data_IF_397118229193
#
_entry.id   IF_397118229193
#
_cell.length_a   1.000
_cell.length_b   1.000
_cell.length_c   1.000
_cell.angle_alpha   90.00
_cell.angle_beta   90.00
_cell.angle_gamma   90.00
#
_symmetry.space_group_name_H-M   'P 1'
#
loop_
_entity.id
_entity.type
_entity.pdbx_description
1 polymer ?
#
# COMPACT_ATOMS: atom_id res chain seq x y z
N UNK A 1 -15.90 -3.90 23.83
CA UNK A 1 -15.91 -3.78 22.71
C UNK A 1 -14.48 -2.94 21.90
N UNK A 2 -13.64 -3.42 21.75
CA UNK A 2 -12.21 -2.59 20.79
C UNK A 2 -12.38 -3.08 19.52
N UNK A 3 -11.67 -1.86 18.81
CA UNK A 3 -11.80 -2.35 17.31
C UNK A 3 -10.61 -2.08 16.89
N UNK A 4 -10.19 -2.69 15.84
CA UNK A 4 -8.74 -2.71 15.52
C UNK A 4 -7.99 -1.36 14.80
N UNK A 5 -7.14 -0.61 15.09
CA UNK A 5 -6.92 0.80 14.68
C UNK A 5 -6.28 0.21 13.18
N UNK A 6 -5.76 -0.47 12.59
CA UNK A 6 -5.14 -1.12 11.68
C UNK A 6 -6.11 -1.22 10.27
N UNK A 7 -7.19 -1.87 10.33
CA UNK A 7 -8.41 -2.59 9.78
C UNK A 7 -9.81 -2.00 9.89
N UNK A 8 -9.88 -1.32 11.22
CA UNK A 8 -11.00 -0.96 11.86
C UNK A 8 -12.23 -2.41 11.94
N UNK A 9 -11.61 -3.30 12.04
CA UNK A 9 -12.92 -4.42 12.46
C UNK A 9 -12.67 -4.62 13.90
N UNK A 10 -13.98 -5.13 14.09
CA UNK A 10 -14.61 -5.06 16.21
C UNK A 10 -13.70 -6.02 16.24
N UNK A 11 -13.17 -6.16 17.44
CA UNK A 11 -12.65 -7.53 18.01
C UNK A 11 -13.10 -7.71 19.04
N UNK A 12 -12.95 -8.87 19.63
CA UNK A 12 -13.39 -9.73 20.97
C UNK A 12 -12.26 -9.19 21.82
N UNK A 13 -12.77 -9.14 23.51
CA UNK A 13 -11.92 -8.11 24.42
C UNK A 13 -10.89 -9.58 24.59
N UNK A 14 -9.71 -8.85 24.61
CA UNK A 14 -8.47 -10.13 25.29
C UNK A 14 -7.77 -11.06 24.19
N UNK A 15 -8.07 -10.38 22.96
CA UNK A 15 -7.34 -11.24 21.84
C UNK A 15 -6.15 -10.35 21.16
N UNK A 16 -5.18 -11.68 21.41
CA UNK A 16 -3.37 -10.49 21.16
C UNK A 16 -3.50 -10.25 19.57
N UNK A 17 -4.31 -10.85 18.36
CA UNK A 17 -3.86 -10.23 17.56
C UNK A 17 -5.09 -10.37 16.91
N UNK A 18 -5.69 -8.74 15.84
CA UNK A 18 -6.51 -8.98 14.91
C UNK A 18 -6.77 -10.41 13.97
N UNK A 19 -7.94 -10.84 14.31
CA UNK A 19 -8.51 -12.12 13.29
C UNK A 19 -8.37 -11.59 11.73
N UNK A 20 -9.03 -10.29 11.65
CA UNK A 20 -9.18 -10.07 10.27
C UNK A 20 -7.83 -9.50 9.21
N UNK A 21 -6.41 -9.10 9.87
CA UNK A 21 -5.14 -8.21 9.37
C UNK A 21 -4.38 -8.93 10.00
N UNK A 22 -4.17 -9.63 11.07
CA UNK A 22 -2.77 -9.98 12.20
C UNK A 22 -2.40 -8.66 12.85
N UNK A 23 -2.82 -7.52 13.22
CA UNK A 23 -2.02 -6.35 13.53
C UNK A 23 -2.10 -6.92 15.33
N UNK A 24 -1.30 -6.76 16.33
CA UNK A 24 -1.47 -6.88 17.70
C UNK A 24 -2.66 -5.81 18.17
N UNK A 25 -3.65 -5.96 19.12
CA UNK A 25 -4.53 -5.54 19.51
C UNK A 25 -3.98 -4.81 21.51
N UNK A 26 -3.45 -5.36 21.82
CA UNK A 26 -2.60 -5.10 23.11
C UNK A 26 -1.22 -4.55 23.03
N UNK A 27 -0.32 -4.72 22.26
CA UNK A 27 0.55 -4.26 21.99
C UNK A 27 0.77 -2.78 22.45
N UNK A 28 0.59 -2.46 23.99
CA UNK A 28 1.34 -1.36 24.46
C UNK A 28 3.00 -1.32 23.95
N UNK A 29 3.33 -1.63 22.55
CA UNK A 29 4.38 -0.59 22.61
C UNK A 29 4.39 0.09 23.13
N UNK A 30 5.15 0.95 23.79
CA UNK A 30 5.59 2.26 24.41
C UNK A 30 6.65 2.78 23.15
N UNK A 31 5.71 3.97 22.57
CA UNK A 31 6.06 4.78 21.66
C UNK A 31 7.52 5.11 21.99
N UNK A 32 7.94 5.41 22.96
CA UNK A 32 9.55 4.81 23.07
C UNK A 32 9.97 3.84 22.81
N UNK A 33 9.88 2.97 23.54
CA UNK A 33 10.35 1.47 23.55
C UNK A 33 10.28 0.90 22.23
N UNK A 34 9.59 1.44 21.32
CA UNK A 34 9.39 0.55 19.91
C UNK A 34 10.32 1.90 19.03
N UNK A 35 10.73 2.73 19.57
CA UNK A 35 11.61 3.37 18.80
C UNK A 35 13.16 2.87 19.02
N UNK A 36 13.79 2.62 20.46
CA UNK A 36 14.29 2.47 20.70
C UNK A 36 14.78 1.16 20.27
N UNK A 37 14.01 0.31 20.35
CA UNK A 37 14.19 -1.21 19.69
C UNK A 37 14.58 -1.02 18.39
N UNK A 38 13.72 -0.18 17.42
CA UNK A 38 14.33 -0.18 16.16
C UNK A 38 15.44 0.69 15.51
N UNK A 39 16.36 1.67 16.33
CA UNK A 39 17.38 2.34 16.60
C UNK A 39 18.58 1.22 16.82
N UNK A 40 18.51 0.05 17.53
CA UNK A 40 19.44 -1.06 18.04
C UNK A 40 18.93 -2.20 17.18
N UNK A 41 18.09 -2.63 16.24
CA UNK A 41 18.00 -3.73 15.36
C UNK A 41 18.09 -3.16 14.63
N UNK A 42 18.81 -1.79 14.00
CA UNK A 42 19.39 -0.95 12.74
C UNK A 42 20.60 -1.17 12.87
N UNK A 43 21.45 -0.88 13.96
CA UNK A 43 23.01 -0.51 14.00
C UNK A 43 23.18 -1.89 14.39
N UNK A 44 22.29 -3.09 14.89
CA UNK A 44 22.91 -4.77 15.14
C UNK A 44 23.00 -5.04 13.64
N UNK A 45 21.87 -4.48 12.61
CA UNK A 45 22.49 -4.86 11.49
C UNK A 45 23.59 -4.54 10.36
N UNK A 46 23.71 -2.81 10.74
CA UNK A 46 24.58 -2.85 10.27
C UNK A 46 26.04 -3.58 10.65
N UNK A 47 26.63 -3.66 11.80
CA UNK A 47 27.38 -4.40 12.33
C UNK A 47 27.54 -5.93 12.08
N UNK A 48 26.45 -6.30 11.71
CA UNK A 48 26.16 -8.04 11.26
C UNK A 48 26.71 -8.24 10.36
N UNK A 49 26.47 -6.78 9.24
CA UNK A 49 26.65 -7.17 7.30
C UNK A 49 28.63 -6.19 7.32
N UNK A 50 28.82 -5.71 8.19
CA UNK A 50 30.20 -4.82 8.28
C UNK A 50 31.21 -6.22 9.24
N UNK A 51 30.88 -6.27 10.12
CA UNK A 51 31.91 -6.82 11.14
C UNK A 51 31.34 -8.19 11.38
N UNK A 52 30.62 -8.73 11.51
CA UNK A 52 30.06 -10.01 11.21
C UNK A 52 29.17 -10.39 12.73
N UNK A 53 28.47 -11.65 12.29
CA UNK A 53 27.22 -11.63 13.12
C UNK A 53 27.53 -12.17 14.67
N UNK A 54 28.98 -12.36 14.69
CA UNK A 54 28.93 -12.40 16.21
C UNK A 54 29.53 -11.28 16.92
N UNK A 55 29.97 -9.97 16.29
CA UNK A 55 29.94 -8.50 16.56
C UNK A 55 28.34 -7.91 17.12
N UNK A 56 27.56 -8.76 16.34
CA UNK A 56 25.71 -7.70 15.87
C UNK A 56 25.05 -8.64 17.47
N UNK A 57 25.28 -10.20 17.78
CA UNK A 57 25.05 -10.89 18.57
C UNK A 57 25.47 -10.48 19.85
N UNK A 58 27.11 -9.79 20.04
CA UNK A 58 27.04 -9.50 21.56
C UNK A 58 26.50 -7.93 21.92
N UNK A 59 26.71 -7.31 20.65
CA UNK A 59 25.72 -5.53 20.92
C UNK A 59 24.26 -5.99 21.55
N UNK A 60 23.66 -6.81 20.79
CA UNK A 60 22.28 -6.79 20.92
C UNK A 60 21.89 -7.70 22.37
N UNK A 61 22.83 -8.56 22.68
CA UNK A 61 23.16 -8.60 23.88
C UNK A 61 22.89 -7.96 25.30
N UNK A 62 24.37 -6.64 24.80
CA UNK A 62 24.54 -6.10 25.81
C UNK A 62 23.66 -5.19 26.22
N UNK A 63 22.95 -4.63 25.09
CA UNK A 63 21.69 -4.08 25.26
C UNK A 63 20.64 -4.04 25.86
N UNK A 64 19.69 -5.40 25.10
CA UNK A 64 18.83 -6.06 25.67
C UNK A 64 18.68 -6.96 26.95
N UNK A 65 20.09 -7.65 27.36
CA UNK A 65 20.81 -8.69 28.37
C UNK A 65 19.95 -9.59 27.37
N UNK A 66 19.30 -10.13 26.68
CA UNK A 66 18.97 -11.42 26.01
C UNK A 66 20.45 -12.85 26.01
N UNK A 67 20.09 -13.88 25.90
CA UNK A 67 20.79 -14.90 26.12
C UNK A 67 21.36 -15.43 24.70
N UNK A 68 21.75 -16.34 24.41
CA UNK A 68 22.74 -16.24 23.22
C UNK A 68 22.17 -16.70 22.31
N UNK A 69 21.04 -17.61 22.64
CA UNK A 69 20.39 -18.24 21.16
C UNK A 69 19.26 -17.59 20.67
N UNK A 70 18.44 -16.69 21.50
CA UNK A 70 17.33 -15.39 21.28
C UNK A 70 18.42 -14.67 20.33
N UNK A 71 19.49 -13.66 20.94
CA UNK A 71 20.41 -12.72 20.33
C UNK A 71 20.05 -13.54 18.79
N UNK A 72 21.13 -14.79 19.16
CA UNK A 72 21.52 -15.56 17.30
C UNK A 72 19.81 -15.40 16.41
N UNK A 73 19.26 -15.72 16.84
CA UNK A 73 17.67 -15.50 16.02
C UNK A 73 17.44 -14.59 15.58
N UNK A 74 17.42 -13.35 16.83
CA UNK A 74 17.30 -11.71 16.31
C UNK A 74 18.14 -11.42 15.14
N UNK A 75 19.37 -11.52 15.31
CA UNK A 75 20.35 -11.16 14.19
C UNK A 75 20.18 -12.01 13.11
N UNK A 76 20.10 -13.76 13.11
CA UNK A 76 19.96 -14.81 11.93
C UNK A 76 18.64 -13.84 11.06
N UNK A 77 17.47 -13.62 11.86
CA UNK A 77 16.43 -13.04 11.64
C UNK A 77 16.18 -11.78 10.83
N UNK A 78 17.02 -10.85 11.53
CA UNK A 78 17.49 -9.41 10.78
C UNK A 78 18.14 -9.34 8.98
N UNK A 79 18.72 -10.06 9.41
CA UNK A 79 19.98 -10.48 7.69
C UNK A 79 19.33 -11.47 7.05
N UNK A 80 18.29 -12.41 7.62
CA UNK A 80 17.33 -12.80 6.36
C UNK A 80 16.10 -12.01 5.62
N UNK A 81 15.95 -11.09 6.96
CA UNK A 81 14.84 -10.36 6.04
C UNK A 81 15.10 -8.69 5.67
N UNK A 82 17.04 -8.88 5.08
CA UNK A 82 17.13 -7.66 5.02
C UNK A 82 17.32 -6.35 5.20
N UNK A 83 16.95 -6.31 6.87
CA UNK A 83 17.64 -4.97 7.86
C UNK A 83 15.87 -5.00 9.27
N UNK A 84 16.35 -4.16 9.85
CA UNK A 84 15.76 -3.90 10.61
C UNK A 84 14.38 -2.68 10.28
N UNK A 85 14.68 -2.42 9.23
CA UNK A 85 13.52 -1.14 8.71
C UNK A 85 12.68 -1.68 7.59
N UNK A 86 12.42 -2.63 7.23
CA UNK A 86 11.73 -2.69 5.71
C UNK A 86 10.27 -3.49 5.71
N UNK A 87 9.89 -4.31 7.28
CA UNK A 87 9.20 -4.71 7.38
C UNK A 87 7.74 -3.75 7.80
N UNK A 88 8.36 -2.60 7.66
CA UNK A 88 6.85 -1.31 8.29
C UNK A 88 6.70 -0.59 6.98
N UNK A 89 7.72 -0.57 5.57
CA UNK A 89 7.36 -0.32 4.46
C UNK A 89 7.21 -1.19 3.23
N UNK A 90 6.97 -2.17 3.51
CA UNK A 90 6.91 -3.52 2.44
C UNK A 90 5.38 -3.91 3.02
N UNK A 91 4.26 -3.46 4.04
CA UNK A 91 3.63 -4.02 3.87
C UNK A 91 2.69 -2.59 3.34
N UNK A 92 2.91 -1.75 3.29
CA UNK A 92 1.88 -0.31 2.88
C UNK A 92 2.57 -0.20 1.33
N UNK A 93 3.34 -0.47 0.77
CA UNK A 93 3.61 -0.61 -1.01
C UNK A 93 2.23 -1.43 -1.79
N UNK A 94 1.27 -2.54 -1.32
CA UNK A 94 0.80 -3.03 -2.69
C UNK A 94 -0.84 -2.12 -2.56
N UNK A 95 -0.89 -1.24 -1.83
CA UNK A 95 -2.57 -0.07 -1.99
C UNK A 95 -1.80 1.14 -2.88
N UNK A 96 -0.99 1.65 -2.44
CA UNK A 96 0.14 3.03 -2.31
C UNK A 96 0.23 3.05 -4.27
N UNK A 97 1.01 1.76 -4.61
CA UNK A 97 0.91 1.39 -5.98
C UNK A 97 -0.27 1.23 -6.97
N UNK A 98 -1.48 0.63 -6.44
CA UNK A 98 -2.41 0.37 -7.19
C UNK A 98 -2.92 1.54 -7.29
N UNK A 99 -2.98 2.55 -6.20
CA UNK A 99 -3.66 4.07 -6.63
C UNK A 99 -3.17 4.79 -7.47
N UNK A 100 -2.11 4.90 -7.50
CA UNK A 100 -1.63 5.62 -8.61
C UNK A 100 -1.00 4.49 -10.13
N UNK A 101 -1.34 3.92 -10.62
CA UNK A 101 -1.51 2.90 -11.25
C UNK A 101 -3.10 3.56 -11.81
N UNK A 102 -3.93 3.38 -11.07
CA UNK A 102 -5.49 3.29 -10.79
C UNK A 102 -5.60 4.98 -11.32
N UNK A 103 -5.14 5.74 -10.74
CA UNK A 103 -5.24 7.09 -11.67
C UNK A 103 -4.63 7.61 -12.60
N UNK A 104 -3.39 6.93 -12.76
CA UNK A 104 -2.67 7.18 -14.46
C UNK A 104 -3.68 6.72 -15.08
N UNK A 105 -4.39 5.14 -14.95
CA UNK A 105 -5.31 4.87 -16.10
C UNK A 105 -5.78 5.38 -16.38
N UNK A 106 -7.07 6.07 -15.06
CA UNK A 106 -7.96 7.12 -15.56
C UNK A 106 -7.53 7.90 -15.96
N UNK A 107 -6.57 8.53 -16.53
CA UNK A 107 -5.71 9.73 -16.85
C UNK A 107 -5.74 9.23 -18.59
N UNK A 108 -5.09 8.57 -18.86
CA UNK A 108 -4.45 7.55 -19.88
C UNK A 108 -5.69 7.14 -20.81
N UNK A 109 -6.82 6.15 -20.40
CA UNK A 109 -7.72 5.66 -20.89
C UNK A 109 -9.19 5.59 -20.31
N UNK A 110 -9.44 6.38 -19.35
CA UNK A 110 -10.31 7.05 -18.62
C UNK A 110 -11.43 5.47 -17.81
N UNK A 111 -11.97 6.81 -17.10
CA UNK A 111 -12.59 5.39 -15.75
C UNK A 111 -13.15 4.49 -15.77
N UNK A 112 -13.88 4.08 -17.11
CA UNK A 112 -13.99 2.62 -17.12
C UNK A 112 -12.89 1.41 -17.43
N UNK A 113 -11.57 2.01 -17.86
CA UNK A 113 -10.57 1.07 -17.83
C UNK A 113 -10.07 1.05 -16.17
N UNK A 114 -9.76 2.19 -15.58
CA UNK A 114 -9.44 1.90 -13.78
C UNK A 114 -10.58 1.00 -13.38
N UNK A 115 -11.97 1.11 -12.92
CA UNK A 115 -13.02 0.76 -12.68
C UNK A 115 -12.37 -1.16 -12.70
N UNK A 116 -12.12 -1.29 -14.49
CA UNK A 116 -11.69 -2.49 -14.61
C UNK A 116 -10.49 -3.34 -14.28
N UNK A 117 -9.32 -2.46 -14.28
CA UNK A 117 -8.16 -2.62 -13.56
C UNK A 117 -7.77 -2.84 -12.04
N UNK A 118 -8.63 -2.10 -11.28
CA UNK A 118 -8.99 -1.72 -9.90
C UNK A 118 -10.06 -3.13 -9.33
N UNK A 119 -10.90 -3.61 -10.56
CA UNK A 119 -11.57 -4.67 -10.17
C UNK A 119 -10.48 -5.63 -9.90
N UNK A 120 -9.80 -5.89 -10.96
CA UNK A 120 -8.83 -7.40 -11.25
C UNK A 120 -7.76 -7.48 -10.35
N UNK A 121 -7.12 -6.03 -9.84
CA UNK A 121 -6.31 -6.46 -8.76
C UNK A 121 -6.63 -6.68 -6.97
N UNK A 122 -8.30 -6.14 -6.73
CA UNK A 122 -8.90 -6.55 -5.50
C UNK A 122 -9.73 -7.30 -5.12
N UNK A 123 -9.96 -8.27 -6.36
CA UNK A 123 -11.43 -9.15 -6.61
C UNK A 123 -12.33 -8.49 -6.18
N UNK A 124 -13.20 -7.15 -6.37
CA UNK A 124 -14.26 -7.04 -5.30
C UNK A 124 -15.40 -6.38 -6.71
N UNK A 125 -16.72 -6.25 -6.35
CA UNK A 125 -17.87 -6.32 -6.82
C UNK A 125 -17.82 -5.10 -7.94
N UNK A 126 -18.25 -5.23 -9.04
CA UNK A 126 -18.25 -3.81 -9.45
C UNK A 126 -18.50 -2.50 -9.08
N UNK A 127 -19.81 -2.57 -8.14
CA UNK A 127 -20.24 -1.59 -7.60
C UNK A 127 -19.40 -0.79 -6.59
N UNK A 128 -18.22 -2.20 -5.97
CA UNK A 128 -17.43 -1.84 -4.97
C UNK A 128 -15.77 -0.69 -5.70
N UNK A 129 -15.95 -1.62 -6.66
CA UNK A 129 -14.66 -0.67 -7.76
C UNK A 129 -14.77 -0.12 -8.48
N UNK A 130 -16.16 0.95 -8.55
CA UNK A 130 -16.50 2.07 -8.88
C UNK A 130 -16.22 2.95 -7.85
N UNK A 131 -17.06 2.61 -6.73
CA UNK A 131 -16.85 3.62 -5.58
C UNK A 131 -15.90 4.44 -5.21
N UNK A 132 -15.05 2.61 -5.04
CA UNK A 132 -13.58 3.46 -4.45
C UNK A 132 -12.44 3.71 -6.24
N UNK A 133 -12.62 3.39 -7.09
CA UNK A 133 -12.37 4.55 -7.94
C UNK A 133 -12.55 5.72 -7.64
N UNK A 134 -14.33 6.06 -8.01
CA UNK A 134 -15.06 7.27 -7.85
C UNK A 134 -14.02 8.35 -6.39
N UNK A 135 -13.69 7.62 -5.26
CA UNK A 135 -13.57 8.32 -4.66
C UNK A 135 -11.94 8.35 -4.53
N UNK A 136 -11.46 7.84 -5.26
CA UNK A 136 -9.90 8.08 -5.63
C UNK A 136 -9.51 9.21 -6.62
N UNK A 137 -10.44 9.60 -7.70
CA UNK A 137 -10.21 10.32 -8.40
C UNK A 137 -10.97 12.04 -7.60
N UNK A 138 -12.29 11.62 -6.90
CA UNK A 138 -12.45 12.86 -6.08
C UNK A 138 -11.19 13.40 -5.39
N UNK A 139 -10.68 12.58 -4.63
CA UNK A 139 -9.33 13.00 -3.55
C UNK A 139 -8.37 13.83 -4.02
N UNK A 140 -8.25 13.06 -5.63
CA UNK A 140 -6.56 13.37 -5.98
C UNK A 140 -7.48 14.61 -7.26
N UNK A 141 -8.27 15.19 -7.25
CA UNK A 141 -8.85 16.13 -7.91
C UNK A 141 -8.66 15.65 -9.45
N UNK A 142 -8.69 14.54 -10.01
CA UNK A 142 -8.27 13.78 -11.20
C UNK A 142 -9.51 13.87 -12.34
N UNK A 143 -9.88 14.91 -13.26
CA UNK A 143 -10.72 14.39 -14.11
C UNK A 143 -10.56 13.46 -15.03
N UNK A 144 -10.88 12.28 -15.18
CA UNK A 144 -10.87 11.60 -16.11
C UNK A 144 -10.96 11.90 -17.11
N UNK A 145 -10.17 11.41 -18.10
CA UNK A 145 -10.52 11.45 -20.01
C UNK A 145 -12.03 11.00 -19.83
N UNK A 146 -12.65 12.27 -20.20
CA UNK A 146 -14.18 11.64 -21.19
C UNK A 146 -13.94 10.79 -21.73
N UNK A 147 -14.68 9.73 -22.11
CA UNK A 147 -13.88 9.31 -23.77
C UNK A 147 -14.97 9.73 -24.47
N UNK A 148 -14.60 11.04 -25.21
CA UNK A 148 -15.88 11.49 -26.36
C UNK A 148 -16.61 10.60 -27.07
N UNK A 149 -17.55 10.14 -26.51
CA UNK A 149 -18.80 9.26 -27.17
C UNK A 149 -18.67 9.95 -28.86
N UNK A 150 -19.31 8.78 -29.58
CA UNK A 150 -19.11 9.30 -31.16
C UNK A 150 -20.09 10.40 -31.51
N UNK A 151 -20.69 10.77 -30.87
CA UNK A 151 -21.61 12.44 -31.65
C UNK A 151 -20.50 13.50 -31.92
N UNK A 152 -19.20 13.45 -32.06
CA UNK A 152 -18.74 14.24 -32.86
C UNK A 152 -18.33 14.23 -34.37
N UNK A 153 -18.79 12.72 -34.48
CA UNK A 153 -18.65 12.18 -35.79
C UNK A 153 -20.35 12.88 -36.27
N UNK A 154 -20.92 12.83 -36.33
CA UNK A 154 -22.72 13.62 -36.51
C UNK A 154 -22.31 14.74 -37.17
N UNK A 155 -21.78 15.28 -36.02
CA UNK A 155 -21.30 17.46 -36.79
C UNK A 155 -20.65 17.16 -37.49
N UNK A 156 -19.89 16.53 -37.58
CA UNK A 156 -18.91 17.26 -39.11
C UNK A 156 -19.31 16.78 -40.29
N UNK A 157 -20.51 15.02 -40.35
CA UNK A 157 -20.98 15.30 -41.46
C UNK A 157 -22.09 16.14 -41.97
N UNK A 158 -22.91 16.47 -40.98
CA UNK A 158 -24.27 17.57 -41.17
C UNK A 158 -23.10 18.99 -42.00
N UNK A 159 -22.05 19.51 -41.31
CA UNK A 159 -21.78 20.78 -42.20
C UNK A 159 -20.66 20.47 -43.03
N UNK A 160 -20.38 19.64 -43.37
CA UNK A 160 -19.71 18.70 -44.64
C UNK A 160 -20.79 18.99 -45.76
N UNK A 161 -21.69 18.32 -45.74
CA UNK A 161 -22.94 17.37 -46.11
C UNK A 161 -24.14 18.73 -47.42
N UNK A 162 -23.85 20.10 -46.37
CA UNK A 162 -24.78 21.23 -46.91
C UNK A 162 -24.41 22.30 -47.86
N UNK A 163 -23.13 22.37 -48.47
CA UNK A 163 -22.07 22.87 -48.78
C UNK A 163 -21.95 23.15 -50.45
N UNK A 164 -21.87 21.62 -50.74
CA UNK A 164 -22.49 20.80 -52.41
C UNK A 164 -23.45 21.16 -53.31
N UNK A 165 -24.48 21.33 -52.91
CA UNK A 165 -25.47 21.29 -53.95
C UNK A 165 -25.91 22.78 -54.48
N UNK A 166 -25.27 24.05 -54.28
CA UNK A 166 -26.13 25.71 -55.51
C UNK A 166 -24.85 25.79 -55.83
N UNK A 167 -23.72 25.17 -56.76
CA UNK A 167 -22.85 25.84 -57.80
C UNK A 167 -22.80 25.11 -58.84
N UNK A 168 -23.22 25.21 -59.94
CA UNK A 168 -22.35 24.57 -61.42
C UNK A 168 -23.46 23.62 -61.44
#
# INVERSE_FOLDING_TARGET
MDYCRDCGAEVEDGVPLCPQCGSPIDAFVDPESADIDNELLREVWEIARTEGVISAVKRYREETGSDLATAKRVVDGLLASGGAGDQFLAQRQPMEHLEAEVLDIAQQQGKIAAIKHYREAQVCGLKDAKEAVEALLTEHGVEPRAVAGCASVLLFAILCGGSLCCAL
#
